data_IF_616777181608
#
_entry.id   IF_616777181608
#
_cell.length_a   1.000
_cell.length_b   1.000
_cell.length_c   1.000
_cell.angle_alpha   90.00
_cell.angle_beta   90.00
_cell.angle_gamma   90.00
#
_symmetry.space_group_name_H-M   'P 1'
#
loop_
_entity.id
_entity.type
_entity.pdbx_description
1 polymer ?
#
# COMPACT_ATOMS: atom_id res chain seq x y z
N UNK A 1 -14.65 0.24 4.97
CA UNK A 1 -13.19 -0.79 3.97
C UNK A 1 -14.26 -0.37 2.61
N UNK A 2 -13.11 0.54 1.82
CA UNK A 2 -13.22 0.64 0.38
C UNK A 2 -12.22 -0.30 0.16
N UNK A 3 -12.83 -2.33 -0.38
CA UNK A 3 -11.83 -2.93 -0.39
C UNK A 3 -11.21 -2.81 -2.15
N UNK A 4 -11.75 -1.92 -3.02
CA UNK A 4 -11.34 -1.67 -4.46
C UNK A 4 -10.13 -1.36 -4.22
N UNK A 5 -9.66 -0.07 -3.19
CA UNK A 5 -8.59 0.71 -3.81
C UNK A 5 -7.20 -0.16 -3.54
N UNK A 6 -7.11 -1.11 -2.47
CA UNK A 6 -6.42 -2.38 -2.33
C UNK A 6 -6.20 -3.46 -3.45
N UNK A 7 -7.65 -3.92 -3.38
CA UNK A 7 -7.82 -4.78 -4.71
C UNK A 7 -7.37 -4.63 -6.04
N UNK A 8 -7.44 -2.93 -6.74
CA UNK A 8 -6.81 -2.45 -7.63
C UNK A 8 -5.17 -2.33 -7.84
N UNK A 9 -4.62 -1.62 -6.34
CA UNK A 9 -2.99 -1.53 -6.59
C UNK A 9 -2.63 -2.74 -6.40
N UNK A 10 -2.85 -4.06 -5.37
CA UNK A 10 -2.39 -5.32 -5.79
C UNK A 10 -2.57 -6.44 -7.58
N UNK A 11 -3.69 -6.08 -7.61
CA UNK A 11 -4.12 -6.79 -9.08
C UNK A 11 -2.87 -6.03 -10.51
N UNK A 12 -2.95 -4.20 -10.16
CA UNK A 12 -1.66 -3.76 -10.97
C UNK A 12 -0.25 -4.47 -10.44
N UNK A 13 -0.09 -4.42 -9.36
CA UNK A 13 1.48 -4.58 -9.01
C UNK A 13 1.99 -6.23 -9.19
N UNK A 14 0.67 -6.79 -9.56
CA UNK A 14 0.84 -8.95 -9.99
C UNK A 14 1.34 -8.18 -11.37
N UNK A 15 0.29 -7.37 -12.51
CA UNK A 15 0.35 -7.15 -13.91
C UNK A 15 1.71 -6.88 -13.71
N UNK A 16 2.46 -5.67 -13.26
CA UNK A 16 3.98 -5.33 -13.27
C UNK A 16 4.81 -6.39 -13.48
N UNK A 17 4.63 -7.28 -12.38
CA UNK A 17 5.68 -8.13 -11.95
C UNK A 17 5.40 -9.35 -13.10
N UNK A 18 4.25 -9.71 -13.45
CA UNK A 18 4.09 -10.80 -14.46
C UNK A 18 4.66 -10.16 -15.80
N UNK A 19 4.59 -8.82 -16.35
CA UNK A 19 5.09 -7.89 -17.48
C UNK A 19 6.39 -8.40 -17.28
N UNK A 20 7.16 -7.79 -16.55
CA UNK A 20 8.73 -8.08 -16.13
C UNK A 20 9.30 -9.06 -15.91
N UNK A 21 8.84 -10.30 -15.71
CA UNK A 21 9.20 -11.65 -15.64
C UNK A 21 8.79 -11.91 -16.87
N UNK A 22 7.75 -11.60 -17.93
CA UNK A 22 7.80 -11.92 -19.32
C UNK A 22 8.38 -11.89 -19.88
N UNK A 23 9.12 -10.68 -19.73
CA UNK A 23 10.61 -10.09 -20.47
C UNK A 23 11.65 -10.41 -20.00
N UNK A 24 11.49 -11.57 -19.20
CA UNK A 24 12.82 -12.22 -18.74
C UNK A 24 13.48 -11.58 -18.16
N UNK A 25 13.13 -11.04 -16.63
CA UNK A 25 13.55 -10.66 -15.25
C UNK A 25 13.37 -11.67 -14.60
N UNK A 26 14.16 -12.15 -13.85
CA UNK A 26 14.08 -12.47 -12.69
C UNK A 26 13.50 -11.76 -11.18
N UNK A 27 12.39 -12.39 -10.89
CA UNK A 27 11.24 -11.81 -9.89
C UNK A 27 12.58 -11.15 -8.86
N UNK A 28 13.30 -11.68 -8.28
CA UNK A 28 14.50 -11.17 -7.31
C UNK A 28 15.35 -10.13 -7.37
N UNK A 29 15.44 -10.10 -8.66
CA UNK A 29 16.73 -8.97 -9.44
C UNK A 29 15.60 -7.17 -9.48
N UNK A 30 14.53 -7.03 -9.36
CA UNK A 30 13.60 -5.89 -9.31
C UNK A 30 12.15 -6.23 -8.50
N UNK A 31 11.94 -7.09 -7.42
CA UNK A 31 10.83 -7.22 -6.76
C UNK A 31 11.32 -6.10 -5.37
N UNK A 32 12.77 -6.34 -5.09
CA UNK A 32 13.00 -5.79 -3.73
C UNK A 32 13.12 -4.27 -3.87
N UNK A 33 13.09 -3.47 -5.35
CA UNK A 33 13.16 -2.06 -5.60
C UNK A 33 11.33 -1.31 -5.75
N UNK A 34 10.35 -2.21 -5.84
CA UNK A 34 9.25 -2.45 -6.01
C UNK A 34 8.52 -1.22 -4.66
N UNK A 35 7.96 -0.35 -4.91
CA UNK A 35 7.36 0.66 -3.81
C UNK A 35 6.11 0.92 -3.91
N UNK A 36 5.02 1.16 -2.97
CA UNK A 36 3.61 1.53 -3.34
C UNK A 36 3.20 2.34 -2.81
N UNK A 37 2.04 3.35 -3.02
CA UNK A 37 1.64 4.28 -2.46
C UNK A 37 -0.06 4.33 -2.51
N UNK A 38 -0.22 4.99 -1.01
CA UNK A 38 -1.87 4.53 -0.21
C UNK A 38 -2.07 6.29 0.06
N UNK A 39 -3.12 5.83 0.23
CA UNK A 39 -3.75 7.06 0.90
C UNK A 39 -4.24 6.81 2.45
N UNK A 40 -4.22 7.56 3.42
CA UNK A 40 -4.89 7.19 4.90
C UNK A 40 -5.58 8.30 5.07
N UNK A 41 -7.18 7.77 5.09
CA UNK A 41 -8.42 8.38 5.54
C UNK A 41 -8.97 8.47 7.17
N UNK A 42 -9.94 8.88 6.82
CA UNK A 42 -10.81 9.34 8.01
C UNK A 42 -10.74 8.03 8.86
N UNK A 43 -11.40 6.84 8.21
CA UNK A 43 -11.90 5.80 9.38
C UNK A 43 -10.00 5.33 9.93
N UNK A 44 -9.99 5.81 10.77
CA UNK A 44 -8.20 5.18 11.99
C UNK A 44 -8.04 3.37 11.90
N UNK A 45 -8.96 2.81 12.71
CA UNK A 45 -8.75 1.87 12.75
C UNK A 45 -8.96 1.28 11.22
N UNK A 46 -9.67 1.28 10.07
CA UNK A 46 -9.42 0.81 9.26
C UNK A 46 -8.54 0.74 8.48
N UNK A 47 -7.87 2.07 8.13
CA UNK A 47 -6.75 2.81 7.69
C UNK A 47 -5.59 1.69 8.12
N UNK A 48 -5.20 1.33 9.63
CA UNK A 48 -4.23 0.93 10.45
C UNK A 48 -4.19 -0.71 9.73
N UNK A 49 -5.64 -0.80 10.16
CA UNK A 49 -6.05 -2.80 9.29
C UNK A 49 -5.70 -2.80 7.58
N UNK A 50 -5.74 -2.21 6.36
CA UNK A 50 -5.67 -1.69 5.71
C UNK A 50 -4.08 -1.96 5.16
N UNK A 51 -3.12 -1.05 5.89
CA UNK A 51 -1.77 -1.09 5.77
C UNK A 51 -0.88 -2.38 6.28
N UNK A 52 -1.62 -3.13 7.68
CA UNK A 52 -1.45 -4.58 8.01
C UNK A 52 -1.91 -5.41 6.97
N UNK A 53 -2.84 -5.37 6.35
CA UNK A 53 -2.98 -6.28 5.56
C UNK A 53 -2.66 -6.73 4.00
N UNK A 54 -2.27 -5.57 3.85
CA UNK A 54 -1.67 -5.14 2.26
C UNK A 54 -0.34 -6.14 2.22
N UNK A 55 0.37 -5.76 3.54
CA UNK A 55 1.70 -6.46 3.38
C UNK A 55 1.80 -7.67 3.69
N UNK A 56 0.77 -8.18 4.33
CA UNK A 56 0.60 -9.82 4.44
C UNK A 56 -0.01 -10.68 3.20
N UNK A 57 -0.69 -9.88 2.13
CA UNK A 57 -1.60 -10.04 1.42
C UNK A 57 -0.41 -9.96 0.36
N UNK A 58 0.29 -9.08 0.11
CA UNK A 58 1.54 -8.85 -1.11
C UNK A 58 2.46 -9.78 -0.67
N UNK A 59 3.40 -10.07 0.72
CA UNK A 59 4.10 -11.71 0.59
C UNK A 59 3.30 -12.63 0.67
N UNK A 60 2.40 -12.66 0.77
CA UNK A 60 1.50 -14.36 -0.11
C UNK A 60 1.91 -14.34 -1.56
N UNK A 61 1.28 -13.20 -2.29
CA UNK A 61 1.34 -12.98 -3.67
C UNK A 61 2.56 -13.62 -4.41
N UNK A 62 3.24 -12.88 -3.84
CA UNK A 62 5.05 -13.14 -3.84
C UNK A 62 5.67 -14.39 -3.87
N UNK A 63 5.51 -14.99 -2.71
CA UNK A 63 5.45 -16.09 -2.53
C UNK A 63 5.51 -17.39 -3.30
N UNK A 64 3.87 -17.26 -2.80
CA UNK A 64 3.01 -18.32 -3.53
C UNK A 64 2.55 -18.11 -5.10
N UNK A 65 1.98 -17.43 -5.68
CA UNK A 65 2.19 -16.98 -7.18
C UNK A 65 3.52 -17.17 -8.06
N UNK A 66 4.53 -16.17 -7.35
CA UNK A 66 5.82 -15.56 -8.45
C UNK A 66 7.35 -16.33 -8.02
N UNK A 67 6.97 -17.24 -6.96
CA UNK A 67 7.83 -18.08 -6.46
C UNK A 67 9.04 -17.47 -5.97
N UNK A 68 8.66 -16.40 -5.31
CA UNK A 68 10.36 -15.10 -4.89
C UNK A 68 10.77 -16.17 -3.98
N UNK A 69 12.04 -16.30 -3.62
CA UNK A 69 12.99 -16.95 -2.74
C UNK A 69 13.49 -15.84 -1.35
N UNK A 70 14.08 -14.53 -2.28
CA UNK A 70 14.26 -13.30 -1.51
C UNK A 70 13.68 -12.92 -0.31
N UNK A 71 14.20 -12.78 1.11
CA UNK A 71 13.12 -12.25 1.88
C UNK A 71 12.38 -10.59 1.24
N UNK A 72 13.51 -9.84 0.70
CA UNK A 72 13.25 -8.75 0.31
C UNK A 72 12.13 -8.33 -0.37
N UNK A 73 12.08 -9.66 -1.76
CA UNK A 73 10.61 -9.51 -2.45
C UNK A 73 9.21 -8.93 -2.00
N UNK A 74 9.65 -10.30 -0.50
CA UNK A 74 8.15 -10.70 0.04
C UNK A 74 8.04 -9.23 0.55
N UNK A 75 8.35 -8.22 0.67
CA UNK A 75 8.30 -6.87 1.71
C UNK A 75 7.50 -5.74 0.63
N UNK A 76 6.37 -5.33 1.29
CA UNK A 76 5.59 -4.64 0.83
C UNK A 76 6.06 -3.01 1.57
N UNK A 77 7.04 -2.28 0.76
CA UNK A 77 7.35 -0.44 1.16
C UNK A 77 6.56 0.09 0.33
N UNK A 78 6.19 1.14 1.61
CA UNK A 78 5.42 2.02 0.62
C UNK A 78 5.44 3.62 1.39
N UNK A 79 4.66 4.64 0.11
CA UNK A 79 4.90 5.74 1.02
C UNK A 79 3.26 5.77 1.14
N UNK A 80 2.62 7.04 2.11
CA UNK A 80 1.38 7.24 2.59
C UNK A 80 1.27 8.68 2.33
N UNK A 81 0.26 8.92 2.10
CA UNK A 81 -0.15 10.56 2.22
C UNK A 81 -1.86 10.82 2.81
N UNK A 82 -2.01 11.74 3.58
CA UNK A 82 -3.25 11.75 3.85
C UNK A 82 -4.32 12.63 3.27
N UNK A 83 -5.47 12.53 3.62
CA UNK A 83 -6.53 11.89 2.42
C UNK A 83 -7.04 13.94 2.00
N UNK A 84 -6.48 14.66 1.18
CA UNK A 84 -7.06 15.80 0.65
C UNK A 84 -8.26 15.98 0.37
N UNK A 85 -9.20 14.83 0.13
CA UNK A 85 -10.26 14.77 -0.45
C UNK A 85 -11.36 14.95 0.74
N UNK A 86 -10.52 14.80 2.06
CA UNK A 86 -11.43 14.83 3.44
C UNK A 86 -11.32 16.38 3.87
N UNK A 87 -10.70 16.94 3.19
CA UNK A 87 -10.21 18.30 3.97
C UNK A 87 -11.32 19.38 3.50
N UNK A 88 -11.62 20.54 4.57
CA UNK A 88 -12.54 21.42 4.16
C UNK A 88 -12.31 22.84 3.83
N UNK A 89 -12.94 23.22 3.08
CA UNK A 89 -12.22 25.35 3.16
C UNK A 89 -13.05 25.76 4.24
N UNK A 90 -14.15 25.39 4.89
CA UNK A 90 -15.00 25.49 5.99
C UNK A 90 -13.83 25.27 6.92
N UNK A 91 -13.57 25.76 8.25
CA UNK A 91 -13.51 26.14 9.56
C UNK A 91 -11.87 25.34 9.15
N UNK A 92 -10.72 25.55 8.01
CA UNK A 92 -9.48 24.92 7.95
C UNK A 92 -8.96 24.78 9.12
N UNK A 93 -8.64 25.33 10.07
CA UNK A 93 -7.96 24.64 11.47
C UNK A 93 -8.62 23.49 11.77
N UNK A 94 -9.69 22.73 11.87
CA UNK A 94 -10.33 21.60 12.09
C UNK A 94 -8.86 21.09 11.50
N UNK A 95 -8.79 21.05 9.91
CA UNK A 95 -7.99 20.28 9.20
C UNK A 95 -6.56 20.05 9.72
N UNK A 96 -6.16 20.29 10.62
CA UNK A 96 -5.27 20.08 11.59
C UNK A 96 -5.63 18.75 12.26
N UNK A 97 -6.58 18.43 13.02
CA UNK A 97 -7.00 17.51 13.96
C UNK A 97 -6.99 16.19 12.84
N UNK A 98 -7.91 16.23 11.72
CA UNK A 98 -8.22 15.28 10.40
C UNK A 98 -6.57 14.69 10.23
N UNK A 99 -5.79 15.64 9.59
CA UNK A 99 -4.77 15.10 9.23
C UNK A 99 -3.89 14.64 10.12
N UNK A 100 -3.77 15.43 11.77
CA UNK A 100 -2.96 14.48 13.00
C UNK A 100 -3.79 13.41 12.71
N UNK A 101 -4.98 12.91 12.81
CA UNK A 101 -5.44 11.21 13.05
C UNK A 101 -5.02 10.94 11.71
N UNK A 102 -5.46 10.88 10.90
CA UNK A 102 -4.75 10.40 9.86
C UNK A 102 -3.30 9.92 9.50
N UNK A 103 -2.44 11.09 9.82
CA UNK A 103 -0.55 10.64 10.04
C UNK A 103 -0.42 9.49 11.04
N UNK A 104 -1.51 9.79 12.44
CA UNK A 104 -1.20 8.53 13.84
C UNK A 104 -1.48 7.20 13.19
N UNK A 105 -2.59 7.14 12.54
CA UNK A 105 -3.16 5.71 11.49
C UNK A 105 -2.19 5.35 10.44
N UNK A 106 -1.53 6.69 9.66
CA UNK A 106 -0.18 5.85 8.92
C UNK A 106 1.26 5.81 9.62
N UNK A 107 1.55 5.67 10.43
CA UNK A 107 2.29 5.68 11.63
C UNK A 107 2.33 4.24 12.32
N UNK A 108 0.93 4.10 12.81
CA UNK A 108 0.55 2.89 13.50
C UNK A 108 0.42 1.72 12.19
N UNK A 109 0.09 1.84 10.52
CA UNK A 109 -0.33 1.14 9.86
C UNK A 109 0.95 0.28 9.70
#
# INVERSE_FOLDING_TARGET
>A
MNPFSIAFTLADGIAYVEEAINRGLDVDDFAPRLSFFFTTHNNFFEEIAKLRAVRRLWARIMKDRFKAKNPNSLRLRFHTQTAGVTLTAQQPNVNIIRVTLQALAAILG
#
